data_IF_645689864208
#
_entry.id   IF_645689864208
#
_cell.length_a   1.000
_cell.length_b   1.000
_cell.length_c   1.000
_cell.angle_alpha   90.00
_cell.angle_beta   90.00
_cell.angle_gamma   90.00
#
_symmetry.space_group_name_H-M   'P 1'
#
loop_
_entity.id
_entity.type
_entity.pdbx_description
1 polymer ?
#
# COMPACT_ATOMS: atom_id res chain seq x y z
N UNK A 1 15.64 8.05 9.24
CA UNK A 1 15.71 7.55 10.03
C UNK A 1 16.37 6.10 10.05
N UNK A 2 17.07 5.88 10.82
CA UNK A 2 17.76 4.22 11.12
C UNK A 2 16.95 3.05 10.83
N UNK A 3 16.96 2.45 9.89
CA UNK A 3 15.56 1.62 9.28
C UNK A 3 16.06 0.36 10.61
N UNK A 4 17.28 0.15 11.02
CA UNK A 4 17.47 -0.87 12.12
C UNK A 4 16.98 -0.96 13.44
N UNK A 5 16.96 0.38 14.19
CA UNK A 5 16.06 1.08 15.22
C UNK A 5 15.32 1.77 15.48
N UNK A 6 14.57 2.19 13.99
CA UNK A 6 13.67 3.28 14.18
C UNK A 6 14.13 4.46 14.42
N UNK A 7 14.73 5.42 14.74
CA UNK A 7 15.62 6.32 15.38
C UNK A 7 14.74 7.03 14.52
N UNK A 8 14.69 8.09 14.68
CA UNK A 8 14.38 9.07 13.56
C UNK A 8 15.71 10.36 14.26
N UNK A 9 16.68 10.68 12.75
CA UNK A 9 17.79 11.04 13.13
C UNK A 9 17.98 12.55 12.92
N UNK A 10 17.09 13.06 11.75
CA UNK A 10 16.90 14.50 11.69
C UNK A 10 15.62 14.93 11.35
N UNK A 11 15.64 16.22 10.96
CA UNK A 11 13.65 16.64 10.99
C UNK A 11 14.68 17.99 10.40
N UNK A 12 14.21 17.83 8.70
CA UNK A 12 14.72 19.20 7.61
C UNK A 12 13.55 20.01 7.12
N UNK A 13 13.25 21.36 7.37
CA UNK A 13 12.24 22.11 6.45
C UNK A 13 12.43 22.35 5.29
N UNK A 14 11.22 21.79 4.83
CA UNK A 14 11.43 21.73 3.25
C UNK A 14 11.04 20.49 2.49
N UNK A 15 11.45 20.04 1.36
CA UNK A 15 11.43 18.97 0.30
C UNK A 15 11.91 19.34 -1.42
N UNK A 16 12.71 20.65 -1.56
CA UNK A 16 13.16 20.41 -2.39
C UNK A 16 14.56 19.91 -2.36
N UNK A 17 15.11 19.57 -3.48
CA UNK A 17 16.48 19.29 -3.59
C UNK A 17 17.39 19.42 -3.06
N UNK A 18 17.61 20.70 -2.71
CA UNK A 18 18.99 21.27 -2.08
C UNK A 18 18.75 20.93 -0.23
N UNK A 19 17.43 21.09 0.13
CA UNK A 19 17.20 20.91 1.66
C UNK A 19 17.84 19.22 2.26
N UNK A 20 17.08 18.43 0.98
CA UNK A 20 16.96 16.99 1.22
C UNK A 20 18.61 16.81 1.39
N UNK A 21 19.62 17.58 0.12
CA UNK A 21 20.94 16.96 -0.41
C UNK A 21 21.57 17.45 1.28
N UNK A 22 21.32 18.75 1.90
CA UNK A 22 21.90 19.18 2.81
C UNK A 22 21.57 18.32 4.49
N UNK A 23 20.21 17.52 4.04
CA UNK A 23 19.77 16.38 5.65
C UNK A 23 20.90 15.32 5.08
N UNK A 24 20.78 15.07 4.27
CA UNK A 24 21.69 13.32 4.16
C UNK A 24 23.01 14.04 4.20
N UNK A 25 23.86 15.33 4.09
CA UNK A 25 24.82 15.52 4.03
C UNK A 25 25.72 15.20 5.55
N UNK A 26 24.63 15.38 6.14
CA UNK A 26 24.72 15.42 8.01
C UNK A 26 25.14 14.00 8.25
N UNK A 27 25.31 13.04 7.52
CA UNK A 27 25.73 11.44 7.73
C UNK A 27 26.89 11.12 6.73
N UNK A 28 27.59 10.84 7.93
CA UNK A 28 29.24 10.52 7.11
C UNK A 28 28.96 9.39 6.70
N UNK A 29 28.65 8.22 7.48
CA UNK A 29 28.65 7.13 7.93
C UNK A 29 28.53 6.28 6.37
N UNK A 30 28.69 4.94 6.09
CA UNK A 30 28.97 4.27 4.78
C UNK A 30 27.48 3.93 4.56
N UNK A 31 26.53 4.64 4.08
CA UNK A 31 24.87 4.38 3.82
C UNK A 31 25.31 3.68 2.44
N UNK A 32 24.48 2.29 2.61
CA UNK A 32 24.22 1.23 1.80
C UNK A 32 23.16 1.21 0.92
N UNK A 33 22.47 1.67 1.65
CA UNK A 33 20.67 1.31 1.38
C UNK A 33 19.91 2.48 1.72
N UNK A 34 18.94 3.09 1.42
CA UNK A 34 18.34 3.85 1.52
C UNK A 34 17.11 4.02 0.81
N UNK A 35 15.48 4.45 1.66
CA UNK A 35 14.29 4.08 1.35
C UNK A 35 13.84 5.13 1.34
N UNK A 36 12.85 5.16 0.00
CA UNK A 36 12.28 6.86 -0.13
C UNK A 36 11.10 6.39 -0.89
N UNK A 37 10.20 7.39 -1.03
CA UNK A 37 8.84 7.27 -2.02
C UNK A 37 9.36 8.09 -3.21
N UNK A 38 10.63 8.01 -3.65
CA UNK A 38 11.17 8.58 -5.21
C UNK A 38 10.52 9.75 -5.69
N UNK A 39 10.38 10.57 -4.61
CA UNK A 39 9.62 12.02 -5.60
C UNK A 39 11.52 12.59 -6.19
N UNK A 40 10.95 12.98 -7.10
CA UNK A 40 11.95 13.19 -8.33
C UNK A 40 13.51 14.25 -7.10
N UNK A 41 12.89 14.92 -6.71
CA UNK A 41 13.65 15.69 -5.59
C UNK A 41 14.57 14.36 -4.50
N UNK A 42 13.92 13.68 -4.48
CA UNK A 42 14.47 12.55 -3.42
C UNK A 42 15.14 12.00 -4.40
N UNK A 43 14.97 11.09 -5.01
CA UNK A 43 15.62 10.72 -6.12
C UNK A 43 17.07 11.35 -6.57
N UNK A 44 16.90 11.99 -6.60
CA UNK A 44 18.04 13.25 -7.52
C UNK A 44 19.13 13.62 -6.06
N UNK A 45 18.71 13.77 -5.18
CA UNK A 45 19.05 14.50 -4.02
C UNK A 45 20.09 13.26 -2.89
N UNK A 46 19.43 11.85 -3.36
CA UNK A 46 19.95 10.76 -2.99
C UNK A 46 20.72 10.23 -3.62
N UNK A 47 20.83 10.00 -5.40
CA UNK A 47 21.72 9.71 -6.34
C UNK A 47 23.35 10.93 -5.90
N UNK A 48 23.05 11.86 -5.99
CA UNK A 48 24.21 13.37 -5.81
C UNK A 48 24.72 12.92 -4.34
N UNK A 49 24.20 12.51 -3.18
CA UNK A 49 25.52 12.18 -1.95
C UNK A 49 25.23 11.51 -1.63
N UNK A 50 24.88 9.95 -2.14
CA UNK A 50 25.55 8.48 -2.07
C UNK A 50 25.08 7.77 -3.13
N UNK A 51 26.63 8.40 -4.01
CA UNK A 51 26.43 7.56 -5.11
C UNK A 51 26.48 5.65 -5.02
N UNK A 52 27.12 5.63 -3.87
CA UNK A 52 27.25 3.79 -4.05
C UNK A 52 25.73 3.52 -3.59
N UNK A 53 25.01 3.99 -2.85
CA UNK A 53 23.87 3.50 -2.06
C UNK A 53 22.71 2.65 -2.70
N UNK A 54 22.08 1.37 -2.81
CA UNK A 54 21.07 1.33 -3.45
C UNK A 54 19.84 2.32 -2.99
N UNK A 55 19.07 2.57 -3.94
CA UNK A 55 18.01 3.73 -3.43
C UNK A 55 16.88 2.35 -3.74
N UNK A 56 16.22 2.05 -2.83
CA UNK A 56 15.26 1.28 -2.23
C UNK A 56 14.23 2.06 -2.54
N UNK A 57 12.73 1.63 -2.99
CA UNK A 57 11.29 2.20 -3.43
C UNK A 57 10.75 1.79 -2.32
N UNK A 58 9.97 2.72 -1.51
CA UNK A 58 9.32 2.66 -0.26
C UNK A 58 7.49 1.31 -0.50
N UNK A 59 7.88 -0.21 -0.40
CA UNK A 59 6.72 -0.99 -0.42
C UNK A 59 5.44 -0.13 0.03
N UNK A 60 4.93 0.53 0.63
CA UNK A 60 3.85 1.26 0.83
C UNK A 60 3.55 1.91 -0.35
N UNK A 61 4.46 2.75 -0.54
CA UNK A 61 4.17 3.80 -1.90
C UNK A 61 3.59 2.55 -3.44
N UNK A 62 4.52 2.07 -3.43
CA UNK A 62 4.56 1.06 -4.68
C UNK A 62 2.99 0.07 -4.74
N UNK A 63 2.44 -0.38 -2.88
CA UNK A 63 1.59 -0.94 -2.74
C UNK A 63 0.50 -0.09 -2.91
N UNK A 64 0.33 1.27 -2.51
CA UNK A 64 -0.60 2.12 -2.92
C UNK A 64 -0.73 2.66 -4.42
N UNK A 65 0.15 2.46 -4.91
CA UNK A 65 0.21 2.76 -6.36
C UNK A 65 -0.68 1.72 -7.44
N UNK A 66 -0.70 0.54 -7.13
CA UNK A 66 -0.87 -0.79 -7.76
C UNK A 66 -2.27 -1.13 -7.48
N UNK A 67 -2.58 -0.78 -5.99
CA UNK A 67 -3.63 -1.16 -5.28
C UNK A 67 -4.98 0.27 -5.92
N UNK A 68 -4.23 1.46 -5.55
CA UNK A 68 -5.28 2.55 -5.72
C UNK A 68 -6.03 2.52 -7.26
N UNK A 69 -6.87 3.05 -6.75
CA UNK A 69 -8.34 3.75 -8.69
C UNK A 69 -7.23 4.60 -9.02
N UNK A 70 -7.06 4.62 -10.66
CA UNK A 70 -6.83 4.94 -11.67
C UNK A 70 -7.14 6.51 -11.43
N UNK A 71 -8.26 6.93 -10.82
CA UNK A 71 -8.81 8.13 -10.72
C UNK A 71 -7.90 9.23 -9.50
N UNK A 72 -7.65 8.50 -8.69
CA UNK A 72 -6.62 8.73 -7.39
C UNK A 72 -5.68 9.02 -7.61
N UNK A 73 -4.67 8.51 -9.08
CA UNK A 73 -3.45 8.64 -8.96
C UNK A 73 -3.43 10.08 -9.50
N UNK A 74 -2.05 10.64 -9.40
CA UNK A 74 -1.51 11.96 -10.49
C UNK A 74 -1.16 11.32 -11.83
N UNK A 75 -1.23 12.50 -12.79
CA UNK A 75 -0.67 11.69 -13.90
C UNK A 75 0.64 11.07 -13.79
N UNK A 76 2.05 11.54 -12.95
CA UNK A 76 2.80 11.04 -13.24
C UNK A 76 3.40 9.77 -12.12
N UNK A 77 1.97 9.54 -11.34
CA UNK A 77 2.14 8.24 -10.80
C UNK A 77 1.35 7.11 -11.71
N UNK A 78 0.08 7.05 -12.46
CA UNK A 78 -0.31 6.90 -13.46
C UNK A 78 1.07 6.41 -14.41
N UNK A 79 1.50 7.67 -15.19
CA UNK A 79 2.57 7.00 -16.14
C UNK A 79 3.88 6.18 -15.22
N UNK A 80 3.81 6.21 -14.02
CA UNK A 80 5.00 5.60 -13.80
C UNK A 80 4.57 3.77 -13.55
N UNK A 81 2.61 3.81 -12.92
CA UNK A 81 2.32 2.28 -13.33
C UNK A 81 2.55 1.77 -14.24
N UNK A 82 2.35 2.59 -15.38
CA UNK A 82 1.67 1.95 -16.61
C UNK A 82 3.33 1.93 -17.38
N UNK A 83 4.59 2.13 -17.24
CA UNK A 83 6.08 1.95 -17.43
C UNK A 83 6.25 1.03 -16.81
N UNK A 84 6.20 0.67 -15.48
CA UNK A 84 6.33 -1.10 -14.50
C UNK A 84 5.24 -1.94 -15.03
N UNK A 85 4.04 -1.75 -15.62
CA UNK A 85 3.08 -2.86 -16.61
C UNK A 85 3.80 -3.16 -17.59
N UNK A 86 4.85 -2.21 -18.40
CA UNK A 86 5.43 -2.12 -19.93
C UNK A 86 6.71 -3.39 -19.63
N UNK A 87 7.14 -3.27 -18.09
CA UNK A 87 8.56 -3.64 -17.68
C UNK A 87 8.44 -5.20 -17.19
N UNK A 88 7.23 -5.34 -16.35
CA UNK A 88 7.10 -6.25 -15.35
C UNK A 88 5.73 -7.20 -15.79
N UNK A 89 5.89 -8.22 -16.62
CA UNK A 89 4.71 -9.09 -16.71
C UNK A 89 3.56 -9.44 -15.84
N UNK A 90 4.35 -9.81 -14.26
CA UNK A 90 3.90 -10.43 -13.38
C UNK A 90 2.89 -9.01 -12.88
N UNK A 91 3.41 -8.26 -12.49
CA UNK A 91 2.86 -6.61 -11.84
C UNK A 91 2.13 -6.41 -12.85
N UNK A 92 1.94 -6.30 -14.31
CA UNK A 92 0.69 -5.55 -14.61
C UNK A 92 -0.37 -6.87 -14.24
N UNK A 93 -0.58 -8.32 -14.43
CA UNK A 93 -1.41 -8.50 -13.95
C UNK A 93 -1.60 -8.68 -12.63
N UNK A 94 -0.63 -8.52 -11.95
CA UNK A 94 -1.57 -8.00 -10.88
C UNK A 94 -2.44 -7.10 -10.56
N UNK A 95 -1.46 -5.87 -11.16
CA UNK A 95 -2.52 -4.62 -11.34
C UNK A 95 -4.01 -4.76 -11.83
N UNK A 96 -3.94 -5.39 -13.05
CA UNK A 96 -4.99 -5.42 -13.63
C UNK A 96 -6.14 -6.78 -12.82
N UNK A 97 -5.74 -7.70 -12.06
CA UNK A 97 -6.24 -8.55 -11.63
C UNK A 97 -7.21 -7.26 -10.32
N UNK A 98 -6.34 -6.49 -9.63
CA UNK A 98 -6.56 -5.22 -8.36
C UNK A 98 -8.10 -4.49 -9.17
N UNK A 99 -7.75 -4.38 -10.32
CA UNK A 99 -8.34 -3.07 -10.71
C UNK A 99 -9.93 -3.42 -11.46
N UNK A 100 -9.78 -4.94 -12.03
CA UNK A 100 -11.13 -6.02 -12.19
C UNK A 100 -11.80 -6.16 -10.79
N UNK A 101 -10.99 -6.84 -10.01
CA UNK A 101 -11.66 -6.96 -8.58
C UNK A 101 -12.47 -5.85 -8.02
N UNK A 102 -12.24 -4.62 -8.17
CA UNK A 102 -12.78 -3.27 -7.60
C UNK A 102 -14.25 -3.15 -8.70
N UNK A 103 -13.64 -3.42 -9.72
CA UNK A 103 -15.20 -3.30 -10.47
C UNK A 103 -16.12 -4.25 -10.10
N UNK A 104 -15.69 -6.02 -9.41
CA UNK A 104 -16.48 -6.85 -8.73
C UNK A 104 -17.55 -6.07 -7.41
N UNK A 105 -16.51 -4.81 -6.83
CA UNK A 105 -17.00 -4.65 -5.64
C UNK A 105 -17.83 -3.26 -5.62
N UNK A 106 -17.69 -2.95 -7.02
CA UNK A 106 -19.20 -1.69 -7.70
C UNK A 106 -20.11 -2.42 -8.13
N UNK A 107 -20.21 -3.60 -7.45
CA UNK A 107 -21.60 -4.18 -8.55
C UNK A 107 -23.24 -3.61 -7.00
N UNK A 108 -24.27 -3.58 -8.01
CA UNK A 108 -25.35 -2.69 -7.38
C UNK A 108 -26.14 -4.20 -7.31
N UNK A 109 -25.96 -5.16 -7.90
CA UNK A 109 -27.27 -6.34 -7.64
C UNK A 109 -26.31 -7.74 -7.81
N UNK A 110 -27.01 -8.71 -7.03
CA UNK A 110 -26.00 -9.72 -6.50
C UNK A 110 -26.38 -10.50 -7.90
N UNK A 111 -26.93 -10.46 -9.01
CA UNK A 111 -27.07 -10.68 -10.54
C UNK A 111 -25.55 -10.63 -11.12
N UNK A 112 -25.10 -8.87 -11.29
CA UNK A 112 -24.35 -8.36 -11.44
C UNK A 112 -22.90 -8.53 -10.90
N UNK A 113 -22.64 -9.04 -9.52
CA UNK A 113 -21.62 -9.01 -9.26
C UNK A 113 -20.84 -11.15 -9.47
N UNK A 114 -22.25 -11.78 -9.70
CA UNK A 114 -21.95 -12.50 -9.98
C UNK A 114 -21.35 -12.97 -11.41
N UNK A 115 -22.04 -12.56 -12.32
CA UNK A 115 -21.47 -12.25 -13.77
C UNK A 115 -19.95 -11.89 -13.68
N UNK A 116 -19.74 -10.82 -12.79
CA UNK A 116 -18.44 -10.01 -12.94
C UNK A 116 -17.40 -11.06 -12.28
N UNK A 117 -17.80 -11.53 -11.57
CA UNK A 117 -17.04 -12.31 -10.47
C UNK A 117 -16.81 -13.88 -11.97
N UNK A 118 -17.33 -14.11 -12.30
CA UNK A 118 -17.29 -15.35 -12.95
C UNK A 118 -16.04 -14.50 -14.24
N UNK A 119 -16.36 -13.78 -14.72
CA UNK A 119 -15.78 -12.72 -15.36
C UNK A 119 -14.42 -13.01 -15.51
N UNK A 120 -13.97 -12.19 -14.11
CA UNK A 120 -12.86 -12.21 -13.20
C UNK A 120 -12.36 -13.50 -13.35
N UNK A 121 -12.67 -14.60 -12.56
CA UNK A 121 -12.29 -15.88 -12.15
C UNK A 121 -11.91 -16.43 -13.66
N UNK A 122 -12.55 -16.41 -14.79
CA UNK A 122 -12.34 -17.48 -16.28
C UNK A 122 -10.68 -16.64 -16.62
N UNK A 123 -10.74 -15.34 -16.15
CA UNK A 123 -9.77 -14.62 -16.55
C UNK A 123 -8.37 -14.80 -15.83
N UNK A 124 -8.62 -14.87 -14.51
CA UNK A 124 -7.20 -15.27 -13.87
C UNK A 124 -7.21 -16.63 -12.97
N UNK A 125 -8.24 -17.53 -12.83
CA UNK A 125 -7.88 -19.04 -12.14
C UNK A 125 -6.65 -19.74 -12.96
N UNK A 126 -6.60 -19.36 -14.03
CA UNK A 126 -5.54 -20.55 -15.02
C UNK A 126 -4.44 -19.18 -15.54
N UNK A 127 -4.13 -18.32 -14.94
CA UNK A 127 -3.21 -17.22 -14.99
C UNK A 127 -1.42 -17.86 -14.79
N UNK A 128 -0.39 -17.83 -15.30
CA UNK A 128 0.79 -18.17 -15.22
C UNK A 128 1.51 -17.70 -14.13
N UNK A 129 0.82 -16.77 -13.93
CA UNK A 129 1.30 -16.24 -11.94
C UNK A 129 0.73 -16.78 -11.14
N UNK A 130 1.70 -17.09 -10.30
CA UNK A 130 1.13 -17.71 -8.91
C UNK A 130 0.53 -16.80 -8.13
N UNK A 131 0.91 -15.83 -7.63
CA UNK A 131 0.46 -14.58 -6.97
C UNK A 131 -1.18 -14.26 -7.47
N UNK A 132 -1.26 -13.87 -8.51
CA UNK A 132 -2.94 -13.86 -9.29
C UNK A 132 -3.60 -15.11 -8.96
N UNK A 133 -3.41 -16.47 -9.69
CA UNK A 133 -3.42 -17.66 -9.46
C UNK A 133 -4.26 -17.91 -8.03
N UNK A 134 -3.40 -17.68 -6.83
CA UNK A 134 -3.73 -17.50 -5.77
C UNK A 134 -4.69 -16.99 -5.32
N UNK A 135 -4.72 -15.92 -5.09
CA UNK A 135 -5.72 -14.92 -5.06
C UNK A 135 -7.04 -15.04 -5.79
N UNK A 136 -7.28 -15.58 -6.97
CA UNK A 136 -8.40 -16.76 -7.47
C UNK A 136 -8.50 -17.95 -7.08
N UNK A 137 -7.97 -19.01 -6.64
CA UNK A 137 -8.27 -19.80 -5.60
C UNK A 137 -9.25 -19.13 -3.99
N UNK A 138 -8.57 -18.33 -3.85
CA UNK A 138 -9.15 -17.52 -2.36
C UNK A 138 -10.62 -17.16 -2.76
N UNK A 139 -10.96 -16.49 -4.07
CA UNK A 139 -12.36 -15.95 -4.28
C UNK A 139 -12.65 -17.03 -4.82
N UNK A 140 -12.34 -18.10 -5.40
CA UNK A 140 -13.52 -19.28 -5.47
C UNK A 140 -13.66 -20.05 -4.32
N UNK A 141 -12.87 -20.18 -2.99
CA UNK A 141 -12.96 -20.41 -1.82
C UNK A 141 -14.32 -19.72 -1.00
N UNK A 142 -13.63 -18.59 -1.23
CA UNK A 142 -14.93 -17.71 -0.28
C UNK A 142 -16.12 -16.71 -1.43
N UNK A 143 -16.27 -17.30 -2.37
CA UNK A 143 -17.43 -17.11 -3.62
C UNK A 143 -18.71 -16.73 -2.54
N UNK A 144 -18.75 -17.78 -1.87
CA UNK A 144 -20.59 -17.38 -0.87
C UNK A 144 -20.39 -16.22 0.02
N UNK A 145 -19.32 -15.82 0.63
CA UNK A 145 -18.82 -14.71 1.45
C UNK A 145 -18.85 -13.49 0.83
N UNK A 146 -18.14 -13.32 -0.44
CA UNK A 146 -17.49 -12.50 -1.36
C UNK A 146 -19.13 -11.60 -1.27
N UNK A 147 -20.28 -12.64 -2.15
CA UNK A 147 -21.18 -11.85 -2.61
C UNK A 147 -22.08 -10.61 -1.78
N UNK A 148 -21.96 -11.36 -0.51
CA UNK A 148 -22.91 -10.84 0.44
C UNK A 148 -21.80 -8.92 1.05
N UNK A 149 -20.63 -9.10 0.89
CA UNK A 149 -19.94 -8.27 0.83
C UNK A 149 -19.58 -6.67 -0.28
N UNK A 150 -20.35 -7.19 -1.04
CA UNK A 150 -21.00 -6.94 -2.83
C UNK A 150 -22.39 -5.72 -2.48
N UNK A 151 -23.27 -6.47 -1.32
CA UNK A 151 -24.47 -5.98 -1.52
C UNK A 151 -24.69 -5.57 -0.12
N UNK A 152 -24.03 -5.62 0.83
CA UNK A 152 -24.20 -4.84 2.34
C UNK A 152 -23.69 -3.83 2.61
N UNK A 153 -23.42 -2.64 3.04
CA UNK A 153 -22.59 -1.65 3.47
C UNK A 153 -22.10 -1.58 4.66
N UNK A 154 -22.04 -3.62 5.20
CA UNK A 154 -21.32 -3.51 6.68
C UNK A 154 -19.87 -3.70 6.72
N UNK A 155 -18.96 -2.78 6.88
CA UNK A 155 -18.44 -2.42 7.48
C UNK A 155 -17.22 -3.26 8.89
N UNK A 156 -16.55 -3.66 9.30
CA UNK A 156 -15.99 -4.12 10.33
C UNK A 156 -15.38 -2.79 10.91
N UNK A 157 -14.70 -1.58 10.07
CA UNK A 157 -14.32 -0.19 10.15
C UNK A 157 -14.68 0.54 11.34
N UNK A 158 -16.10 0.05 11.53
CA UNK A 158 -16.57 0.91 12.69
C UNK A 158 -16.32 0.67 13.90
N UNK A 159 -16.29 -1.11 14.02
CA UNK A 159 -15.98 -1.89 15.04
C UNK A 159 -14.46 -1.41 15.43
N UNK A 160 -13.79 -1.78 14.30
CA UNK A 160 -12.00 -1.24 14.45
C UNK A 160 -11.84 -0.04 14.64
N UNK A 161 -12.92 1.22 14.34
CA UNK A 161 -12.21 2.10 14.77
C UNK A 161 -12.78 2.79 16.08
N UNK A 162 -13.71 1.96 16.67
CA UNK A 162 -14.38 1.76 18.30
C UNK A 162 -12.70 0.93 19.15
N UNK A 163 -11.96 -0.09 18.70
CA UNK A 163 -11.35 -0.44 19.06
C UNK A 163 -9.76 -0.06 19.14
N UNK A 164 -9.84 0.73 18.12
CA UNK A 164 -8.93 1.42 18.12
C UNK A 164 -8.64 2.86 19.18
N UNK A 165 -9.59 3.22 19.14
CA UNK A 165 -9.86 4.41 20.49
C UNK A 165 -10.18 3.74 22.09
N UNK A 166 -10.77 2.64 21.58
CA UNK A 166 -10.34 1.94 23.24
C UNK A 166 -9.37 1.60 23.66
N UNK A 167 -8.34 1.00 22.77
CA UNK A 167 -6.62 0.67 22.90
C UNK A 167 -5.79 2.08 22.98
N UNK A 168 -6.22 3.07 22.70
CA UNK A 168 -5.38 3.89 22.58
C UNK A 168 -6.16 5.23 24.40
N UNK A 169 -7.01 4.46 24.26
CA UNK A 169 -7.37 5.31 25.65
C UNK A 169 -6.85 4.30 26.77
N UNK A 170 -6.96 2.97 26.97
CA UNK A 170 -6.04 1.95 27.98
C UNK A 170 -4.86 2.26 27.47
N UNK A 171 -4.22 2.62 26.58
CA UNK A 171 -2.53 2.74 26.79
C UNK A 171 -2.65 4.28 27.48
N UNK A 172 -3.28 5.35 27.36
CA UNK A 172 -3.13 6.58 28.41
C UNK A 172 -3.56 6.59 29.13
N UNK A 173 -4.43 5.35 29.82
CA UNK A 173 -5.37 5.30 31.12
C UNK A 173 -3.90 3.99 32.07
N UNK A 174 -2.97 3.60 31.42
CA UNK A 174 -2.13 2.92 31.45
C UNK A 174 -1.69 3.41 33.25
N UNK A 175 -1.61 3.17 34.29
CA UNK A 175 -0.89 3.74 35.26
C UNK A 175 -1.94 4.58 36.23
N UNK A 176 -3.07 4.59 36.08
CA UNK A 176 -4.24 5.12 37.12
C UNK A 176 -4.88 3.87 37.71
N UNK A 177 -4.55 4.21 39.10
CA UNK A 177 -5.19 3.14 40.05
C UNK A 177 -6.31 3.10 39.96
N UNK A 178 -7.04 2.22 40.44
CA UNK A 178 -8.47 1.69 40.24
C UNK A 178 -9.54 2.58 41.73
N UNK A 179 -9.53 3.44 41.59
CA UNK A 179 -10.22 4.25 42.60
C UNK A 179 -11.51 3.83 42.90
N UNK A 180 -11.88 2.95 42.67
CA UNK A 180 -13.60 2.59 42.63
C UNK A 180 -13.33 0.74 43.73
N UNK A 181 -12.51 0.08 43.89
CA UNK A 181 -12.65 -0.74 44.88
C UNK A 181 -11.57 -0.38 45.92
N UNK A 182 -12.32 0.31 47.28
CA UNK A 182 -11.88 0.61 48.39
C UNK A 182 -12.84 0.45 48.90
#
# INVERSE_FOLDING_TARGET
MDASTGQVLEFVEGKNEDAVMEALQLFVETITDVVSDLAPAMSKAIEKTYLNATHIMDHFYVTRLVSQRPEHLTEEERQKVREWCQEDAPLRHLYQSLQHLRDILKSETKKQANIRLKQWLDRYLFNDYAVVKNIAKTLVTRREALLPCVLFPYSNGIMEGTNNKIKRSKRRVYGYRNIQLW
#
